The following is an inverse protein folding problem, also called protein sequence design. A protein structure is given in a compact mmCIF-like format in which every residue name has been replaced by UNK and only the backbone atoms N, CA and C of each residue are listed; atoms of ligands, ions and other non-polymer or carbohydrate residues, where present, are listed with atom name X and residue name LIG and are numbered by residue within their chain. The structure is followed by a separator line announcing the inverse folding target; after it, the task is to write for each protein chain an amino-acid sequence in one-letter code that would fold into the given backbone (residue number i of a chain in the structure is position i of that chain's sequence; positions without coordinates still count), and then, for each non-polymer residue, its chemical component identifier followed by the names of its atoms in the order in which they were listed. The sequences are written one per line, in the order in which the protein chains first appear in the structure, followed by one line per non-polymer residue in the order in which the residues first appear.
data_IF_482660069508
#
_entry.id   IF_482660069508
#
_cell.length_a   1.000
_cell.length_b   1.000
_cell.length_c   1.000
_cell.angle_alpha   90.00
_cell.angle_beta   90.00
_cell.angle_gamma   90.00
#
_symmetry.space_group_name_H-M   'P 1'
#
loop_
_entity.id
_entity.type
_entity.pdbx_description
1 polymer ?
#
# COMPACT_ATOMS: atom_id res chain seq x y z
N UNK A 1 17.39 25.27 19.87
CA UNK A 1 16.91 24.25 20.44
C UNK A 1 16.09 22.94 19.42
N UNK A 2 16.95 22.17 19.86
CA UNK A 2 16.83 20.81 19.17
C UNK A 2 15.62 20.02 19.37
N UNK A 3 14.24 20.34 18.77
CA UNK A 3 12.87 19.76 19.11
C UNK A 3 13.64 18.19 19.61
N UNK A 4 14.02 17.23 20.20
CA UNK A 4 14.00 16.16 20.28
C UNK A 4 12.01 15.36 20.25
N UNK A 5 11.96 14.66 19.33
CA UNK A 5 10.59 13.87 19.35
C UNK A 5 10.81 12.94 20.48
N UNK A 6 10.42 13.87 21.61
CA UNK A 6 10.00 12.43 22.88
C UNK A 6 9.24 11.48 22.66
N UNK A 7 9.79 10.09 22.91
CA UNK A 7 9.36 8.97 22.73
C UNK A 7 8.28 8.57 23.67
N UNK A 8 7.03 9.48 23.78
CA UNK A 8 5.80 8.64 23.81
C UNK A 8 4.83 8.60 22.66
N UNK A 9 5.67 8.02 21.68
CA UNK A 9 4.98 7.80 20.14
C UNK A 9 3.68 6.49 20.66
N UNK A 10 2.60 6.73 20.59
CA UNK A 10 1.56 5.61 20.38
C UNK A 10 2.38 4.67 18.81
N UNK A 11 2.66 3.67 19.36
CA UNK A 11 3.36 2.58 18.34
C UNK A 11 2.97 2.45 17.20
N UNK A 12 3.06 3.55 16.50
CA UNK A 12 2.09 3.86 15.07
C UNK A 12 2.36 2.16 14.27
N UNK A 13 2.18 1.33 13.83
CA UNK A 13 1.99 0.01 13.74
C UNK A 13 2.05 -0.03 11.48
N UNK A 14 3.16 -0.34 11.46
CA UNK A 14 3.22 -0.49 9.84
C UNK A 14 2.26 -1.66 9.14
N UNK A 15 1.73 -0.97 7.94
CA UNK A 15 1.21 -2.24 7.18
C UNK A 15 1.69 -3.15 6.55
N UNK A 16 0.85 -4.32 6.57
CA UNK A 16 1.45 -5.55 6.06
C UNK A 16 1.09 -5.46 4.07
N UNK A 17 2.19 -6.39 3.28
CA UNK A 17 1.62 -5.86 1.97
C UNK A 17 0.31 -6.43 1.90
N UNK A 18 -0.18 -5.95 0.94
CA UNK A 18 -1.67 -6.30 0.43
C UNK A 18 -1.77 -7.63 -0.21
N UNK A 19 -2.36 -8.47 0.12
CA UNK A 19 -2.88 -9.80 -0.35
C UNK A 19 -3.09 -10.15 -2.07
N UNK A 20 -3.09 -8.72 -3.37
CA UNK A 20 -3.28 -8.38 -4.08
C UNK A 20 -2.16 -9.17 -5.30
N UNK A 21 -2.41 -10.25 -5.81
CA UNK A 21 -1.39 -10.37 -7.11
C UNK A 21 -1.27 -9.37 -8.12
N UNK A 22 -1.07 -8.56 -7.99
CA UNK A 22 -0.25 -6.93 -9.12
C UNK A 22 0.35 -6.53 -8.34
N UNK A 23 1.88 -6.13 -8.93
CA UNK A 23 2.84 -5.55 -8.14
C UNK A 23 2.81 -3.71 -8.59
N UNK A 24 3.36 -3.10 -8.37
CA UNK A 24 3.75 -1.30 -8.56
C UNK A 24 3.22 -0.68 -7.10
N UNK A 25 3.60 -0.87 -6.02
CA UNK A 25 3.58 0.13 -4.92
C UNK A 25 4.71 1.00 -5.55
N UNK A 26 4.68 2.32 -5.60
CA UNK A 26 5.31 3.70 -5.77
C UNK A 26 6.34 3.74 -4.48
N UNK A 27 6.74 2.59 -4.28
CA UNK A 27 8.06 2.84 -2.63
C UNK A 27 9.18 1.74 -3.40
N UNK A 28 10.07 2.52 -3.15
CA UNK A 28 11.80 1.33 -3.46
C UNK A 28 12.24 1.35 -1.99
N UNK A 29 12.08 0.03 -1.32
CA UNK A 29 12.79 -0.02 -0.36
C UNK A 29 14.23 -0.66 -0.76
N UNK A 30 15.25 -0.64 -0.50
CA UNK A 30 16.23 -1.61 -1.05
C UNK A 30 15.65 -3.27 0.05
N UNK A 31 15.21 -4.04 -1.06
CA UNK A 31 14.47 -5.13 -0.80
C UNK A 31 15.32 -6.01 -0.08
N UNK A 32 15.96 -6.65 1.08
CA UNK A 32 16.69 -7.93 0.73
C UNK A 32 15.64 -8.99 0.77
N UNK A 33 14.12 -8.70 1.32
CA UNK A 33 13.07 -9.67 1.29
C UNK A 33 11.68 -9.04 0.99
N UNK A 34 11.13 -9.82 -0.18
CA UNK A 34 9.82 -9.10 -0.46
C UNK A 34 8.74 -9.73 0.71
N UNK A 35 8.71 -10.84 1.15
CA UNK A 35 7.77 -11.13 2.18
C UNK A 35 8.05 -10.01 3.89
N UNK A 36 8.90 -9.35 4.18
CA UNK A 36 8.70 -8.77 4.51
C UNK A 36 9.35 -7.30 4.83
N UNK A 37 8.58 -6.60 3.95
CA UNK A 37 8.26 -5.20 3.61
C UNK A 37 7.51 -4.77 4.39
N UNK A 38 7.21 -3.78 5.38
CA UNK A 38 6.48 -3.08 5.91
C UNK A 38 5.99 -1.68 5.24
N UNK A 39 5.09 -0.88 5.36
CA UNK A 39 4.63 0.07 4.89
C UNK A 39 4.44 0.77 6.48
N UNK A 40 5.50 2.60 5.93
CA UNK A 40 5.29 3.02 7.26
C UNK A 40 3.60 3.79 7.43
N UNK A 41 2.98 4.05 8.56
CA UNK A 41 1.48 4.09 8.48
C UNK A 41 1.98 5.80 7.95
N UNK A 42 1.12 6.75 6.98
CA UNK A 42 0.90 7.50 5.69
C UNK A 42 1.16 6.98 5.04
N UNK A 43 1.39 5.85 4.67
CA UNK A 43 2.39 5.59 3.30
C UNK A 43 0.61 5.01 1.98
N UNK A 44 0.82 5.92 0.80
CA UNK A 44 -0.27 5.71 -0.27
C UNK A 44 0.25 4.69 -0.97
N UNK A 45 -0.67 3.52 -1.13
CA UNK A 45 -0.37 2.28 -2.11
C UNK A 45 -1.47 2.98 -3.51
N UNK A 46 -1.09 2.72 -4.43
CA UNK A 46 -1.81 3.04 -5.79
C UNK A 46 -2.37 1.52 -6.47
N UNK A 47 -3.14 0.88 -6.88
CA UNK A 47 -3.28 -0.39 -7.30
C UNK A 47 -3.50 0.32 -9.06
N UNK A 48 -2.41 -0.40 -9.64
CA UNK A 48 -2.34 -0.16 -11.26
C UNK A 48 -2.35 -1.90 -11.86
N UNK A 49 -3.40 -1.72 -12.94
CA UNK A 49 -3.58 -3.14 -13.31
C UNK A 49 -2.44 -3.39 -14.54
N UNK A 50 -2.21 -4.38 -14.93
CA UNK A 50 -1.35 -5.10 -15.61
C UNK A 50 -1.70 -4.89 -16.82
N UNK A 51 -0.59 -3.58 -17.64
CA UNK A 51 -0.95 -3.03 -18.60
C UNK A 51 -1.23 -3.54 -20.15
N UNK A 52 -0.95 -4.87 -19.99
CA UNK A 52 -0.95 -5.86 -21.20
C UNK A 52 -2.41 -6.20 -21.20
N UNK A 53 -2.85 -6.53 -20.48
CA UNK A 53 -4.73 -6.51 -20.82
C UNK A 53 -5.58 -5.47 -20.53
N UNK A 54 -6.75 -5.85 -21.55
CA UNK A 54 -7.65 -4.70 -21.37
C UNK A 54 -8.53 -4.46 -20.19
N UNK A 55 -7.59 -4.12 -18.82
CA UNK A 55 -8.27 -4.34 -17.81
C UNK A 55 -8.15 -2.75 -17.03
N UNK A 56 -9.25 -2.56 -16.58
CA UNK A 56 -9.53 -1.23 -14.88
C UNK A 56 -9.69 -1.71 -13.86
N UNK A 57 -9.54 -0.96 -13.21
CA UNK A 57 -10.03 -0.79 -11.94
C UNK A 57 -11.29 -0.41 -11.30
N UNK A 58 -11.60 -1.44 -11.01
CA UNK A 58 -12.72 -1.72 -10.36
C UNK A 58 -12.89 -1.88 -8.80
N UNK A 59 -13.71 -0.95 -8.67
CA UNK A 59 -13.93 -0.40 -6.73
C UNK A 59 -12.73 0.57 -6.68
N UNK A 60 -12.44 0.75 -5.69
CA UNK A 60 -10.84 1.48 -4.90
C UNK A 60 -9.43 1.72 -5.36
N UNK A 61 -8.91 2.10 -6.21
CA UNK A 61 -7.79 2.69 -7.09
C UNK A 61 -6.58 2.79 -5.65
N UNK A 62 -7.16 3.28 -4.79
CA UNK A 62 -5.92 4.30 -3.60
C UNK A 62 -6.48 3.77 -2.01
N UNK A 63 -5.17 3.28 -1.20
CA UNK A 63 -5.08 3.19 -0.19
C UNK A 63 -4.33 3.99 0.66
N UNK A 64 -4.20 4.18 1.94
CA UNK A 64 -3.71 5.13 3.06
C UNK A 64 -3.71 3.82 3.92
N UNK A 65 -1.92 3.76 4.66
CA UNK A 65 -1.97 2.83 5.96
C UNK A 65 -2.59 3.75 7.11
N UNK A 66 -3.06 3.06 7.42
CA UNK A 66 -3.49 3.97 8.69
C UNK A 66 -3.24 2.85 10.03
N UNK A 67 -2.19 2.93 10.18
CA UNK A 67 -1.58 2.46 11.90
C UNK A 67 -1.65 1.29 11.79
N UNK A 68 -0.79 0.15 10.99
CA UNK A 68 -1.26 -0.74 10.90
C UNK A 68 -2.12 -1.66 10.01
N UNK A 69 -3.15 -0.75 9.21
CA UNK A 69 -4.18 -1.20 9.14
C UNK A 69 -4.53 -0.40 7.87
N UNK A 70 -4.76 -1.37 6.51
CA UNK A 70 -4.83 -0.31 5.00
C UNK A 70 -6.48 0.63 5.79
N UNK A 71 -6.82 1.51 5.14
CA UNK A 71 -8.39 2.22 5.20
C UNK A 71 -8.97 1.54 3.90
N UNK A 72 -9.17 0.15 4.05
CA UNK A 72 -10.19 -0.57 3.16
C UNK A 72 -9.57 -1.38 2.30
N UNK A 73 -10.55 -2.50 1.76
CA UNK A 73 -9.88 -3.28 0.80
C UNK A 73 -9.40 -2.74 -0.21
N UNK A 74 -8.87 -3.34 -1.21
CA UNK A 74 -7.98 -2.71 -2.37
C UNK A 74 -9.21 -3.04 -2.89
N UNK A 75 -9.38 -2.20 -4.63
CA UNK A 75 -10.01 -2.77 -5.57
C UNK A 75 -9.74 -3.94 -6.73
N UNK A 76 -9.86 -4.33 -7.75
CA UNK A 76 -9.50 -5.42 -8.11
C UNK A 76 -9.45 -4.84 -9.72
N UNK A 77 -8.77 -5.66 -10.48
CA UNK A 77 -8.52 -5.23 -12.15
C UNK A 77 -9.54 -6.00 -13.16
N UNK A 78 -10.76 -5.97 -13.96
CA UNK A 78 -11.59 -6.10 -14.13
C UNK A 78 -11.45 -5.90 -15.84
N UNK A 79 -11.79 -7.25 -16.39
CA UNK A 79 -11.87 -6.59 -18.31
C UNK A 79 -12.69 -5.18 -18.44
N UNK A 80 -12.72 -4.77 -19.64
CA UNK A 80 -13.26 -3.27 -20.21
C UNK A 80 -14.89 -4.59 -20.52
N UNK A 81 -15.77 -3.73 -19.66
CA UNK A 81 -17.65 -3.70 -20.77
C UNK A 81 -17.79 -5.19 -20.04
N UNK A 82 -17.53 -5.15 -19.14
CA UNK A 82 -18.67 -6.02 -17.44
C UNK A 82 -19.22 -5.53 -16.89
#
# INVERSE_FOLDING_TARGET
ILEQCSSTRPSIASCSSPATSIPHFAFQPEIINLHAVKYPHGTLATLVCPPNQYLEVYGSRWRVCNNGTWNGPFGKCKPLGT
#
